data_IF_865104669958
#
_entry.id   IF_865104669958
#
_cell.length_a   1.000
_cell.length_b   1.000
_cell.length_c   1.000
_cell.angle_alpha   90.00
_cell.angle_beta   90.00
_cell.angle_gamma   90.00
#
_symmetry.space_group_name_H-M   'P 1'
#
loop_
_entity.id
_entity.type
_entity.pdbx_description
1 polymer ?
#
# COMPACT_ATOMS: atom_id res chain seq x y z
N UNK A 1 -15.69 -0.69 6.03
CA UNK A 1 -14.38 -1.47 6.29
C UNK A 1 -13.91 -0.84 7.63
N UNK A 2 -13.70 -1.50 8.75
CA UNK A 2 -12.72 -1.49 9.65
C UNK A 2 -11.44 -1.81 10.09
N UNK A 3 -10.56 -0.15 9.95
CA UNK A 3 -9.02 -0.56 10.32
C UNK A 3 -8.83 -0.25 11.56
N UNK A 4 -8.26 -0.41 12.26
CA UNK A 4 -8.29 -0.02 13.43
C UNK A 4 -9.18 0.22 14.51
N UNK A 5 -9.33 1.45 14.99
CA UNK A 5 -11.10 1.93 15.39
C UNK A 5 -11.30 2.81 14.39
N UNK A 6 -10.70 3.07 13.24
CA UNK A 6 -11.89 3.90 12.38
C UNK A 6 -12.45 3.07 11.34
N UNK A 7 -13.79 3.57 10.95
CA UNK A 7 -14.63 3.16 10.08
C UNK A 7 -13.99 4.23 8.81
N UNK A 8 -14.02 2.69 7.65
CA UNK A 8 -13.78 3.39 6.14
C UNK A 8 -15.19 2.99 5.17
N UNK A 9 -15.24 4.34 4.69
CA UNK A 9 -16.87 4.09 3.82
C UNK A 9 -15.89 3.13 2.28
N UNK A 10 -16.32 2.59 1.99
CA UNK A 10 -15.89 1.87 1.06
C UNK A 10 -16.31 2.06 -0.37
N UNK A 11 -17.25 3.00 -0.15
CA UNK A 11 -17.89 3.90 -1.80
C UNK A 11 -17.75 4.99 -1.60
N UNK A 12 -17.68 6.04 -2.53
CA UNK A 12 -17.34 7.52 -2.95
C UNK A 12 -16.38 8.33 -2.29
N UNK A 13 -15.57 7.93 -1.79
CA UNK A 13 -14.47 8.57 -1.01
C UNK A 13 -12.79 7.67 -1.36
N UNK A 14 -12.02 8.26 -1.62
CA UNK A 14 -10.34 7.82 -1.92
C UNK A 14 -9.91 8.39 -0.44
N UNK A 15 -9.33 7.33 0.22
CA UNK A 15 -8.35 7.28 1.30
C UNK A 15 -6.39 7.73 0.92
N UNK A 16 -5.85 8.10 1.86
CA UNK A 16 -4.94 8.66 1.69
C UNK A 16 -3.85 7.04 2.67
N UNK A 17 -3.39 6.72 2.31
CA UNK A 17 -2.03 5.80 3.17
C UNK A 17 -0.81 6.30 2.96
N UNK A 18 -0.25 6.96 3.82
CA UNK A 18 1.50 7.97 4.09
C UNK A 18 2.03 6.61 3.58
N UNK A 19 3.19 6.56 3.08
CA UNK A 19 4.47 5.49 3.64
C UNK A 19 5.72 6.24 4.28
N UNK A 20 5.65 5.34 5.05
CA UNK A 20 7.08 5.26 6.01
C UNK A 20 7.83 3.97 5.76
N UNK A 21 9.36 4.69 5.17
CA UNK A 21 10.42 3.31 5.13
C UNK A 21 11.30 3.57 5.91
N UNK A 22 11.17 3.14 6.87
CA UNK A 22 12.13 2.63 8.51
C UNK A 22 13.22 2.00 7.66
N UNK A 23 14.06 2.51 6.38
CA UNK A 23 15.72 1.70 6.33
C UNK A 23 16.40 2.41 6.67
N UNK A 24 17.77 2.03 6.72
CA UNK A 24 19.04 2.78 6.95
C UNK A 24 19.31 4.05 6.08
N UNK A 25 18.65 3.90 4.79
CA UNK A 25 19.40 5.02 3.49
C UNK A 25 18.62 5.96 3.87
N UNK A 26 17.12 5.50 4.62
CA UNK A 26 16.01 6.46 4.89
C UNK A 26 16.50 7.55 6.27
N UNK A 27 17.17 7.46 6.65
CA UNK A 27 17.41 8.42 8.23
C UNK A 27 18.92 8.11 8.03
N UNK A 28 19.62 7.97 7.53
CA UNK A 28 21.66 8.04 7.12
C UNK A 28 22.50 8.89 8.11
N UNK A 29 21.55 9.59 9.35
CA UNK A 29 22.47 10.93 9.46
C UNK A 29 22.99 10.77 11.32
N UNK A 30 22.19 9.45 11.77
CA UNK A 30 22.94 9.51 13.18
C UNK A 30 21.84 8.48 14.24
N UNK A 31 22.13 7.49 14.05
CA UNK A 31 21.79 6.35 15.41
C UNK A 31 20.58 5.93 15.62
N UNK A 32 20.19 5.16 15.90
CA UNK A 32 18.80 4.60 16.33
C UNK A 32 18.04 4.79 16.97
N UNK A 33 18.55 6.01 17.53
CA UNK A 33 17.20 6.87 18.34
C UNK A 33 17.24 8.16 17.29
N UNK A 34 18.33 8.79 17.06
CA UNK A 34 17.47 9.85 16.11
C UNK A 34 16.61 9.31 14.53
N UNK A 35 16.80 8.33 14.44
CA UNK A 35 16.14 7.96 13.52
C UNK A 35 14.45 7.24 13.48
N UNK A 36 14.22 7.01 14.88
CA UNK A 36 12.97 6.62 15.84
C UNK A 36 12.34 8.12 15.42
N UNK A 37 13.02 9.35 16.04
CA UNK A 37 12.49 10.77 16.17
C UNK A 37 12.30 11.55 14.78
N UNK A 38 12.71 10.92 13.81
CA UNK A 38 12.93 11.63 12.56
C UNK A 38 11.38 10.54 12.21
N UNK A 39 11.41 9.59 12.42
CA UNK A 39 10.22 9.03 11.67
C UNK A 39 9.27 9.32 12.34
N UNK A 40 8.79 9.50 13.53
CA UNK A 40 8.01 9.96 14.51
C UNK A 40 7.50 11.58 13.97
N UNK A 41 8.58 12.21 13.81
CA UNK A 41 8.27 13.90 13.25
C UNK A 41 7.45 14.16 12.03
N UNK A 42 7.91 12.75 11.15
CA UNK A 42 7.36 12.60 9.72
C UNK A 42 5.89 12.23 9.28
N UNK A 43 5.69 11.24 10.81
CA UNK A 43 4.53 10.90 11.15
C UNK A 43 3.52 11.52 11.55
N UNK A 44 4.19 12.72 12.15
CA UNK A 44 3.38 13.56 12.74
C UNK A 44 2.36 14.44 11.32
N UNK A 45 3.75 15.06 10.19
CA UNK A 45 3.80 15.77 9.43
C UNK A 45 2.51 15.08 8.38
N UNK A 46 2.33 13.89 7.97
CA UNK A 46 1.58 13.26 7.53
C UNK A 46 0.21 12.63 8.01
N UNK A 47 0.03 12.89 9.18
CA UNK A 47 -1.34 12.99 10.13
C UNK A 47 -1.74 14.11 9.85
N UNK A 48 -0.68 15.31 10.15
CA UNK A 48 -1.04 17.03 10.04
C UNK A 48 -1.86 17.27 8.27
N UNK A 49 -1.38 16.71 7.40
CA UNK A 49 -1.45 16.96 5.92
C UNK A 49 -2.86 15.81 5.61
N UNK A 50 -3.18 15.23 6.52
CA UNK A 50 -4.30 14.21 5.88
C UNK A 50 -4.01 12.91 5.94
N UNK A 51 -2.85 12.15 6.39
CA UNK A 51 -3.12 10.94 6.20
C UNK A 51 -4.14 9.91 6.88
N UNK A 52 -4.72 9.00 6.31
CA UNK A 52 -5.83 8.45 7.11
C UNK A 52 -5.15 6.85 7.51
N UNK A 53 -3.80 6.21 6.58
CA UNK A 53 -3.18 5.66 7.63
C UNK A 53 -1.75 5.64 6.96
N UNK A 54 -0.80 5.10 8.29
CA UNK A 54 0.15 5.19 7.93
C UNK A 54 0.81 3.51 7.85
N UNK A 55 1.65 3.58 6.75
CA UNK A 55 2.38 2.37 6.34
C UNK A 55 3.45 2.25 6.17
N UNK A 56 3.77 1.45 6.88
CA UNK A 56 5.27 1.48 7.73
C UNK A 56 5.89 0.04 7.01
N UNK A 57 7.14 0.25 6.18
CA UNK A 57 8.11 -0.94 5.63
C UNK A 57 9.67 -0.62 6.56
N UNK A 58 9.43 -1.78 6.71
CA UNK A 58 10.84 -2.22 7.27
C UNK A 58 11.89 -2.48 5.43
N UNK A 59 11.47 -3.24 4.92
CA UNK A 59 12.21 -3.60 4.00
C UNK A 59 11.99 -3.00 2.52
N UNK A 60 13.29 -2.63 1.64
CA UNK A 60 12.95 -1.68 0.45
C UNK A 60 12.52 -2.82 -0.04
N UNK A 61 11.50 -2.66 -1.25
CA UNK A 61 10.90 -3.74 -1.96
C UNK A 61 11.17 -2.99 -3.88
N UNK A 62 12.21 -2.06 -3.83
CA UNK A 62 12.20 -1.43 -5.00
C UNK A 62 13.19 -2.55 -6.52
N UNK A 63 13.13 -2.79 -7.12
CA UNK A 63 13.89 -3.36 -7.92
C UNK A 63 15.57 -3.34 -7.55
N UNK A 64 16.19 -4.62 -7.61
CA UNK A 64 17.73 -4.38 -6.93
C UNK A 64 17.66 -4.24 -5.72
N UNK A 65 16.61 -4.12 -4.72
CA UNK A 65 17.05 -4.53 -3.34
C UNK A 65 17.28 -5.64 -2.59
N UNK A 66 18.24 -5.72 -1.16
CA UNK A 66 18.86 -6.71 -0.76
C UNK A 66 17.85 -7.34 0.13
N UNK A 67 17.95 -8.65 0.29
CA UNK A 67 16.13 -9.31 1.01
C UNK A 67 17.71 -8.94 2.21
N UNK A 68 16.46 -8.84 3.55
CA UNK A 68 17.12 -8.65 4.93
C UNK A 68 16.33 -9.87 5.94
N UNK A 69 17.28 -10.37 7.07
CA UNK A 69 16.79 -11.49 8.02
C UNK A 69 14.92 -11.01 8.33
N UNK A 70 14.71 -11.89 8.57
CA UNK A 70 13.06 -11.66 9.63
C UNK A 70 13.57 -10.72 10.88
N UNK A 71 14.49 -10.91 11.43
CA UNK A 71 15.21 -10.42 12.72
C UNK A 71 15.25 -8.99 12.47
N UNK A 72 15.77 -8.81 11.18
CA UNK A 72 16.29 -7.20 11.05
C UNK A 72 15.57 -6.37 10.68
N UNK A 73 14.27 -6.92 10.14
CA UNK A 73 13.14 -6.16 9.42
C UNK A 73 11.91 -6.21 10.92
N UNK A 74 12.13 -7.31 11.73
CA UNK A 74 11.54 -6.77 13.08
C UNK A 74 11.96 -6.01 13.96
N UNK A 75 13.66 -5.86 13.57
CA UNK A 75 14.22 -4.86 14.74
C UNK A 75 13.68 -3.27 14.39
N UNK A 76 13.54 -2.95 13.12
CA UNK A 76 13.48 -1.61 12.43
C UNK A 76 11.73 -1.68 12.73
N UNK A 77 10.93 -2.23 11.94
CA UNK A 77 8.99 -1.66 12.10
C UNK A 77 8.76 -1.55 13.64
N UNK A 78 9.39 -2.99 14.35
CA UNK A 78 8.41 -2.98 15.85
C UNK A 78 8.60 -1.82 17.04
N UNK A 79 9.77 -1.21 16.87
CA UNK A 79 9.94 -0.26 18.03
C UNK A 79 9.26 1.04 17.30
N UNK A 80 8.96 1.44 16.12
CA UNK A 80 8.59 2.50 15.23
C UNK A 80 6.80 2.07 15.51
N UNK A 81 6.14 1.18 15.38
CA UNK A 81 4.91 1.06 15.32
C UNK A 81 3.96 1.32 16.60
N UNK A 82 5.27 0.52 17.69
CA UNK A 82 4.67 0.58 18.97
C UNK A 82 4.95 2.30 19.72
N UNK A 83 5.88 2.85 18.96
CA UNK A 83 5.87 5.11 19.11
C UNK A 83 4.96 5.33 17.84
N UNK A 84 4.70 4.94 17.37
CA UNK A 84 3.53 5.54 16.91
C UNK A 84 2.25 5.06 17.41
N UNK A 85 1.95 4.48 17.78
CA UNK A 85 0.55 3.84 18.66
C UNK A 85 0.90 4.76 19.79
N UNK A 86 1.57 5.08 20.52
CA UNK A 86 1.64 5.58 21.89
C UNK A 86 1.17 7.34 21.53
N UNK A 87 1.66 7.94 20.54
CA UNK A 87 2.03 8.94 20.39
C UNK A 87 0.40 9.36 19.19
N UNK A 88 -0.36 8.48 18.17
CA UNK A 88 -1.22 9.09 16.97
C UNK A 88 -2.24 7.97 17.95
N UNK A 89 -3.10 8.77 17.05
CA UNK A 89 -4.79 7.99 16.99
C UNK A 89 -4.47 7.59 15.46
N UNK A 90 -3.99 6.68 14.60
CA UNK A 90 -3.62 7.06 13.58
C UNK A 90 -3.51 5.33 13.13
N UNK A 91 -4.61 4.66 11.74
CA UNK A 91 -4.32 3.27 11.57
C UNK A 91 -3.01 3.04 11.12
N UNK A 92 -2.22 1.72 11.49
CA UNK A 92 -1.35 1.03 11.03
C UNK A 92 -1.22 0.41 10.01
N UNK A 93 -0.62 0.21 8.92
CA UNK A 93 -0.34 -0.98 7.86
C UNK A 93 1.10 -1.22 8.04
N UNK A 94 1.47 -2.10 8.00
CA UNK A 94 2.53 -2.94 7.91
C UNK A 94 2.98 -3.76 6.43
N UNK A 95 3.94 -3.18 5.60
CA UNK A 95 4.25 -3.29 4.28
C UNK A 95 5.14 -4.55 4.51
N UNK A 96 4.72 -5.84 4.63
CA UNK A 96 5.71 -7.30 4.77
C UNK A 96 4.42 -8.20 3.91
N UNK A 97 5.87 -9.23 3.42
CA UNK A 97 5.59 -10.19 2.98
C UNK A 97 5.90 -11.65 3.66
N UNK A 98 6.37 -11.30 4.49
CA UNK A 98 6.90 -12.43 5.60
C UNK A 98 6.28 -12.55 7.16
N UNK A 99 5.93 -13.75 7.08
CA UNK A 99 4.56 -14.04 8.59
C UNK A 99 5.26 -13.57 9.63
N UNK A 100 6.51 -13.80 9.90
CA UNK A 100 7.48 -13.73 11.45
C UNK A 100 6.81 -12.17 11.63
N UNK A 101 7.55 -11.44 10.89
CA UNK A 101 7.37 -9.70 10.59
C UNK A 101 6.19 -9.28 10.98
N UNK A 102 5.23 -10.19 9.91
CA UNK A 102 3.61 -9.90 10.60
C UNK A 102 3.13 -9.94 11.67
N UNK A 103 3.49 -11.26 12.15
CA UNK A 103 3.03 -11.47 13.81
C UNK A 103 3.45 -10.79 14.55
N UNK A 104 5.32 -10.64 14.32
CA UNK A 104 5.53 -9.36 15.22
C UNK A 104 5.26 -8.28 15.69
N UNK A 105 5.37 -7.67 13.69
CA UNK A 105 3.86 -6.10 14.05
C UNK A 105 2.53 -6.31 14.38
N UNK A 106 1.88 -7.13 14.23
CA UNK A 106 0.28 -7.43 14.69
C UNK A 106 0.59 -7.56 16.36
N UNK A 107 1.31 -7.66 17.17
CA UNK A 107 1.70 -7.66 18.58
C UNK A 107 2.07 -6.43 18.84
N UNK A 108 3.15 -5.78 17.79
CA UNK A 108 3.51 -4.21 18.25
C UNK A 108 2.32 -2.89 18.26
N UNK A 109 0.72 -3.93 17.47
CA UNK A 109 -0.12 -2.74 17.10
C UNK A 109 -0.53 -2.14 15.94
N UNK A 110 0.03 -3.35 14.88
CA UNK A 110 -0.53 -2.77 13.52
C UNK A 110 -1.91 -3.20 13.52
N UNK A 111 -2.56 -2.16 12.27
CA UNK A 111 -4.05 -2.32 12.15
C UNK A 111 -4.55 -3.33 11.01
N UNK A 112 -3.64 -3.33 9.79
CA UNK A 112 -3.41 -3.76 8.77
C UNK A 112 -2.34 -4.60 8.39
N UNK A 113 -2.48 -5.89 7.52
CA UNK A 113 -1.26 -6.13 7.11
C UNK A 113 -1.61 -5.95 5.20
N UNK A 114 0.17 -5.26 4.70
CA UNK A 114 -0.32 -4.90 3.20
C UNK A 114 0.73 -5.83 2.81
N UNK A 115 0.62 -6.86 2.58
CA UNK A 115 1.27 -8.07 1.40
C UNK A 115 1.22 -7.81 -0.19
N UNK A 116 2.81 -7.46 -0.40
CA UNK A 116 3.28 -7.36 -1.79
C UNK A 116 3.40 -8.35 -2.96
N UNK A 117 2.74 -9.94 -1.78
CA UNK A 117 3.00 -11.04 -2.83
C UNK A 117 1.76 -11.49 -2.39
N UNK A 118 0.99 -11.12 -2.11
CA UNK A 118 -0.45 -11.19 -2.07
C UNK A 118 -0.58 -12.88 -1.11
N UNK A 119 -0.37 -13.50 -0.55
CA UNK A 119 -0.28 -14.36 0.08
C UNK A 119 0.47 -15.59 -0.51
N UNK A 120 1.40 -15.03 -1.30
CA UNK A 120 2.12 -16.30 -2.64
C UNK A 120 3.49 -16.65 -2.60
N UNK A 121 4.62 -15.92 -1.46
CA UNK A 121 5.58 -15.73 -0.87
C UNK A 121 6.02 -16.36 0.58
N UNK A 122 5.15 -16.52 1.80
CA UNK A 122 5.30 -17.61 2.74
C UNK A 122 3.78 -17.90 2.57
N UNK A 123 3.78 -19.03 2.81
CA UNK A 123 2.20 -20.15 3.37
C UNK A 123 2.22 -20.04 4.27
N UNK A 124 2.52 -19.38 5.61
CA UNK A 124 2.11 -18.92 6.75
C UNK A 124 1.49 -17.53 6.71
N UNK A 125 1.30 -17.18 5.91
CA UNK A 125 0.72 -15.46 5.83
C UNK A 125 -0.45 -15.59 6.60
N UNK A 126 -1.18 -15.94 5.33
CA UNK A 126 -2.39 -16.39 5.33
C UNK A 126 -3.39 -16.87 6.91
N UNK A 127 -2.54 -17.62 7.25
CA UNK A 127 -2.88 -18.32 8.73
C UNK A 127 -2.96 -17.05 9.56
N UNK A 128 -1.67 -16.27 9.86
CA UNK A 128 -1.09 -15.25 10.85
C UNK A 128 -2.39 -14.12 10.33
N UNK A 129 -2.80 -14.06 9.36
CA UNK A 129 -3.73 -12.68 9.11
C UNK A 129 -4.79 -13.03 9.45
N UNK A 130 -5.56 -14.58 8.84
CA UNK A 130 -6.86 -14.75 9.56
C UNK A 130 -7.22 -15.31 10.77
N UNK A 131 -5.59 -15.50 12.00
CA UNK A 131 -6.15 -15.57 13.18
C UNK A 131 -6.05 -14.22 14.14
N UNK A 132 -5.39 -13.37 13.60
CA UNK A 132 -5.60 -12.16 13.87
C UNK A 132 -6.62 -11.16 13.80
N UNK A 133 -7.76 -11.72 13.03
CA UNK A 133 -8.58 -10.87 12.60
C UNK A 133 -8.35 -8.92 11.83
N UNK A 134 -7.00 -9.38 11.57
CA UNK A 134 -7.18 -7.91 10.99
C UNK A 134 -7.27 -7.83 9.23
N UNK A 135 -7.63 -6.46 9.13
CA UNK A 135 -7.87 -6.19 7.46
C UNK A 135 -6.58 -6.60 7.14
N UNK A 136 -6.33 -6.88 5.72
CA UNK A 136 -5.48 -7.09 4.92
C UNK A 136 -5.61 -6.44 3.28
N UNK A 137 -4.15 -5.68 2.63
CA UNK A 137 -4.28 -5.61 1.57
C UNK A 137 -3.29 -6.61 0.88
N UNK A 138 -3.93 -7.40 0.01
CA UNK A 138 -3.24 -8.71 -0.86
C UNK A 138 -2.87 -8.09 -2.43
N UNK A 139 -1.35 -7.90 -2.49
CA UNK A 139 -0.83 -7.13 -4.03
C UNK A 139 -0.57 -8.25 -5.15
N UNK A 140 -1.46 -8.08 -6.15
CA UNK A 140 -0.47 -8.47 -7.21
C UNK A 140 0.68 -8.32 -7.76
N UNK A 141 1.30 -9.65 -7.58
CA UNK A 141 3.05 -9.79 -7.96
C UNK A 141 2.86 -11.02 -8.72
N UNK A 142 4.27 -10.96 -9.71
CA UNK A 142 4.81 -12.28 -10.01
C UNK A 142 6.29 -12.48 -10.03
N UNK A 143 6.67 -13.80 -10.13
CA UNK A 143 8.38 -13.55 -10.60
C UNK A 143 9.07 -12.96 -11.50
N UNK A 144 7.72 -13.14 -12.43
CA UNK A 144 8.29 -13.24 -14.17
C UNK A 144 7.02 -11.97 -14.65
N UNK A 145 7.76 -10.80 -15.44
CA UNK A 145 6.23 -10.66 -16.40
C UNK A 145 5.95 -11.35 -17.44
N UNK A 146 5.83 -12.82 -17.75
CA UNK A 146 5.30 -13.18 -18.68
C UNK A 146 3.89 -13.57 -18.45
N UNK A 147 3.21 -12.72 -19.69
CA UNK A 147 1.40 -12.95 -19.87
C UNK A 147 1.56 -13.36 -20.78
N UNK A 148 0.16 -13.98 -21.10
CA UNK A 148 -0.18 -14.36 -22.68
C UNK A 148 -1.55 -13.17 -23.15
N UNK A 149 -2.16 -13.01 -22.06
CA UNK A 149 -3.30 -11.92 -22.02
C UNK A 149 -3.27 -11.00 -20.62
N UNK A 150 -2.86 -10.18 -20.86
CA UNK A 150 -2.22 -9.05 -19.45
C UNK A 150 -3.21 -9.10 -18.71
N UNK A 151 -4.12 -8.70 -19.40
CA UNK A 151 -5.34 -8.07 -17.52
C UNK A 151 -6.25 -9.63 -17.23
N UNK A 152 -5.88 -10.45 -18.15
CA UNK A 152 -6.97 -11.41 -18.19
C UNK A 152 -6.10 -12.54 -16.94
N UNK A 153 -4.63 -12.52 -17.14
CA UNK A 153 -3.91 -13.22 -16.45
C UNK A 153 -3.80 -12.52 -14.72
N UNK A 154 -3.81 -11.11 -14.67
CA UNK A 154 -3.82 -10.47 -13.55
C UNK A 154 -4.95 -10.66 -13.01
N UNK A 155 -6.11 -10.85 -13.52
CA UNK A 155 -7.56 -10.57 -12.91
C UNK A 155 -7.48 -12.88 -12.56
N UNK A 156 -7.05 -13.71 -12.63
CA UNK A 156 -6.62 -14.59 -12.74
C UNK A 156 -5.87 -15.11 -11.28
N UNK A 157 -4.87 -14.07 -11.34
CA UNK A 157 -3.82 -14.32 -10.18
C UNK A 157 -4.35 -13.41 -8.89
N UNK A 158 -5.28 -12.48 -8.91
CA UNK A 158 -6.00 -12.00 -8.18
C UNK A 158 -7.08 -13.01 -7.57
N UNK A 159 -7.57 -13.25 -8.48
CA UNK A 159 -8.86 -14.45 -7.80
C UNK A 159 -8.30 -15.75 -7.10
N UNK A 160 -6.88 -16.04 -8.20
CA UNK A 160 -6.24 -17.01 -6.68
C UNK A 160 -5.83 -16.43 -5.22
N UNK A 161 -5.38 -15.44 -5.52
CA UNK A 161 -4.65 -14.73 -4.16
C UNK A 161 -6.18 -14.85 -3.40
N UNK A 162 -7.40 -14.29 -3.62
CA UNK A 162 -8.57 -14.09 -2.88
C UNK A 162 -8.96 -15.62 -2.46
N UNK A 163 -9.02 -16.64 -3.21
CA UNK A 163 -9.32 -17.97 -2.68
C UNK A 163 -8.59 -18.19 -1.88
N UNK A 164 -6.79 -18.17 -1.84
CA UNK A 164 -6.11 -18.43 -0.43
C UNK A 164 -6.44 -17.99 0.51
N UNK A 165 -7.01 -16.56 0.58
CA UNK A 165 -7.21 -15.85 2.03
C UNK A 165 -8.62 -16.63 2.02
N UNK A 166 -9.47 -16.64 1.58
CA UNK A 166 -11.46 -17.31 1.57
C UNK A 166 -10.87 -18.81 2.71
N UNK A 167 -9.72 -19.56 1.89
CA UNK A 167 -9.70 -20.48 2.32
C UNK A 167 -8.79 -20.52 3.60
N UNK A 168 -7.94 -19.47 4.10
CA UNK A 168 -7.31 -19.49 5.09
C UNK A 168 -8.41 -18.77 6.36
N UNK A 169 -9.69 -18.40 6.15
CA UNK A 169 -10.73 -17.85 6.85
C UNK A 169 -10.40 -16.21 7.05
N UNK A 170 -9.92 -15.78 6.34
CA UNK A 170 -10.29 -14.21 6.01
C UNK A 170 -11.76 -13.99 5.28
N UNK A 171 -12.28 -12.78 5.92
CA UNK A 171 -13.08 -12.74 5.71
C UNK A 171 -13.33 -11.37 4.88
N UNK A 172 -14.24 -11.56 3.71
CA UNK A 172 -14.52 -10.72 2.43
C UNK A 172 -14.24 -9.32 2.77
N UNK A 173 -15.00 -8.73 3.66
CA UNK A 173 -15.04 -7.24 4.41
C UNK A 173 -13.68 -6.98 4.66
N UNK A 174 -12.80 -7.73 5.06
CA UNK A 174 -11.24 -7.46 5.72
C UNK A 174 -10.33 -6.97 4.53
N UNK A 175 -10.47 -7.74 3.01
CA UNK A 175 -9.53 -7.78 1.84
C UNK A 175 -9.52 -6.86 1.24
N UNK A 176 -8.42 -6.20 0.78
CA UNK A 176 -8.49 -4.65 0.05
C UNK A 176 -7.44 -5.81 -1.38
N UNK A 177 -7.63 -5.20 -2.48
CA UNK A 177 -6.64 -6.05 -3.59
C UNK A 177 -6.07 -4.67 -4.33
N UNK A 178 -4.82 -4.85 -4.82
CA UNK A 178 -3.65 -4.15 -5.09
C UNK A 178 -3.51 -4.60 -6.75
N UNK A 179 -3.32 -3.61 -7.35
CA UNK A 179 -3.10 -4.37 -8.94
C UNK A 179 -1.48 -4.68 -9.12
N UNK A 180 -0.81 -4.14 -8.35
CA UNK A 180 0.40 -3.92 -8.36
C UNK A 180 1.11 -3.61 -9.64
N UNK A 181 0.94 -2.26 -9.59
CA UNK A 181 2.00 -1.28 -10.65
C UNK A 181 3.30 -1.51 -10.31
N UNK A 182 4.50 -1.40 -11.07
CA UNK A 182 5.69 -1.29 -10.94
C UNK A 182 6.11 -2.67 -10.38
N UNK A 183 5.61 -3.75 -10.14
CA UNK A 183 5.66 -5.17 -9.97
C UNK A 183 5.38 -6.44 -11.24
N UNK A 184 6.45 -6.66 -11.66
CA UNK A 184 6.67 -7.81 -12.81
C UNK A 184 5.80 -7.38 -14.03
N UNK A 185 5.72 -6.32 -14.44
CA UNK A 185 4.89 -5.34 -15.24
C UNK A 185 5.97 -5.00 -16.46
N UNK A 186 6.01 -5.18 -17.44
CA UNK A 186 6.37 -4.08 -18.53
C UNK A 186 6.37 -2.67 -18.52
N UNK A 187 6.57 -1.56 -19.17
CA UNK A 187 6.18 0.13 -18.88
C UNK A 187 5.08 0.29 -19.63
N UNK A 188 4.31 -0.76 -20.93
CA UNK A 188 3.00 -0.82 -21.05
C UNK A 188 2.26 -1.01 -20.48
N UNK A 189 2.37 -2.37 -19.77
CA UNK A 189 1.57 -3.15 -18.73
C UNK A 189 1.34 -2.32 -17.75
N UNK A 190 2.23 -1.53 -17.27
CA UNK A 190 1.74 -0.50 -16.31
C UNK A 190 0.85 0.50 -16.41
N UNK A 191 1.24 1.03 -18.02
CA UNK A 191 0.05 2.06 -18.41
C UNK A 191 -1.40 1.29 -18.78
N UNK A 192 -1.24 0.53 -19.15
CA UNK A 192 -2.26 -0.27 -19.20
C UNK A 192 -3.21 -0.77 -17.95
N UNK A 193 -2.71 -1.42 -16.79
CA UNK A 193 -3.26 -1.86 -15.64
C UNK A 193 -4.08 -0.34 -14.77
N UNK A 194 -3.02 0.33 -15.38
CA UNK A 194 -3.93 1.75 -14.71
C UNK A 194 -4.93 2.36 -15.44
N UNK A 195 -4.52 1.92 -16.83
CA UNK A 195 -5.74 2.56 -17.50
C UNK A 195 -6.95 1.58 -17.51
N UNK A 196 -7.03 0.67 -16.95
CA UNK A 196 -8.31 -0.49 -16.88
C UNK A 196 -8.45 -0.68 -15.45
N UNK A 197 -7.79 -0.20 -14.42
CA UNK A 197 -8.43 -0.38 -13.02
C UNK A 197 -9.67 -0.29 -12.88
N UNK A 198 -10.90 0.01 -13.55
CA UNK A 198 -11.85 -0.67 -13.41
C UNK A 198 -12.52 -1.29 -13.63
N UNK A 199 -11.89 -2.57 -13.95
CA UNK A 199 -12.30 -3.83 -14.37
C UNK A 199 -11.94 -4.67 -13.54
N UNK A 200 -11.00 -4.29 -12.28
CA UNK A 200 -10.65 -5.21 -11.54
C UNK A 200 -11.84 -4.27 -10.68
N UNK A 201 -12.63 -4.00 -10.51
CA UNK A 201 -13.89 -3.73 -9.54
C UNK A 201 -14.83 -4.95 -9.90
N UNK A 202 -14.60 -5.76 -11.00
CA UNK A 202 -15.71 -6.81 -10.76
C UNK A 202 -15.32 -7.82 -9.17
N UNK A 203 -14.21 -7.97 -8.92
CA UNK A 203 -13.87 -8.83 -7.70
C UNK A 203 -15.20 -8.26 -6.37
N UNK A 204 -15.33 -7.08 -6.45
CA UNK A 204 -16.17 -6.48 -5.22
C UNK A 204 -15.23 -5.83 -3.99
N UNK A 205 -14.00 -6.30 -4.15
CA UNK A 205 -13.26 -5.40 -3.25
C UNK A 205 -12.50 -3.92 -3.46
N UNK A 206 -12.56 -3.13 -2.46
CA UNK A 206 -11.65 -2.17 -2.52
C UNK A 206 -10.37 -2.17 -2.68
N UNK A 207 -10.20 -1.49 -3.44
CA UNK A 207 -8.68 -1.18 -4.66
C UNK A 207 -7.77 -0.26 -3.82
N UNK A 208 -6.90 -0.45 -3.69
CA UNK A 208 -5.69 0.27 -3.55
C UNK A 208 -5.06 0.51 -4.81
N UNK A 209 -4.40 1.49 -4.83
CA UNK A 209 -3.22 2.24 -5.94
C UNK A 209 -2.07 2.93 -5.24
N UNK A 210 -1.06 1.45 -6.26
CA UNK A 210 0.36 2.42 -5.35
C UNK A 210 1.33 3.02 -6.66
N UNK A 211 1.17 3.96 -6.79
CA UNK A 211 1.67 4.44 -8.04
C UNK A 211 2.67 5.99 -7.87
N UNK A 212 2.88 6.29 -6.62
CA UNK A 212 3.68 7.09 -6.12
C UNK A 212 5.36 6.96 -6.42
N UNK A 213 5.70 7.98 -7.44
CA UNK A 213 7.14 8.23 -7.59
C UNK A 213 7.81 7.04 -8.36
N UNK A 214 6.67 5.85 -9.18
CA UNK A 214 7.34 4.97 -9.64
C UNK A 214 7.86 4.99 -11.20
N UNK A 215 8.76 3.57 -11.49
CA UNK A 215 9.02 4.02 -12.45
C UNK A 215 8.49 4.43 -13.81
N UNK A 216 7.47 3.88 -14.02
CA UNK A 216 6.31 3.85 -14.62
C UNK A 216 6.36 5.70 -15.33
N UNK A 217 6.31 6.56 -14.33
CA UNK A 217 6.45 7.91 -14.34
C UNK A 217 7.72 8.67 -14.63
N UNK A 218 8.45 7.71 -14.13
CA UNK A 218 9.62 8.24 -14.43
C UNK A 218 10.08 8.06 -16.38
N UNK A 219 9.38 7.29 -16.35
CA UNK A 219 9.88 6.60 -17.83
C UNK A 219 8.81 7.21 -19.01
N UNK A 220 7.67 7.93 -18.28
CA UNK A 220 6.69 8.74 -18.88
C UNK A 220 7.15 9.87 -19.31
N UNK A 221 8.04 10.74 -17.91
CA UNK A 221 7.93 12.11 -18.28
C UNK A 221 9.93 12.59 -18.69
N UNK A 222 10.44 11.00 -18.32
CA UNK A 222 12.27 11.60 -18.34
C UNK A 222 12.60 11.91 -17.24
N UNK A 223 12.11 12.05 -15.70
CA UNK A 223 12.24 12.57 -14.45
C UNK A 223 12.95 11.73 -13.77
N UNK A 224 13.67 12.52 -12.92
CA UNK A 224 14.41 11.20 -11.40
C UNK A 224 13.51 11.33 -10.44
N UNK A 225 13.43 10.47 -9.59
CA UNK A 225 11.93 10.24 -8.46
C UNK A 225 11.53 10.79 -7.21
N UNK A 226 12.18 11.66 -7.08
CA UNK A 226 11.78 13.19 -6.68
C UNK A 226 11.60 14.16 -7.05
N UNK A 227 11.54 13.98 -8.25
CA UNK A 227 10.95 14.97 -9.43
C UNK A 227 9.41 14.64 -10.14
N UNK A 228 8.77 13.72 -9.63
CA UNK A 228 7.73 12.71 -10.11
C UNK A 228 6.19 12.79 -9.67
N UNK A 229 5.95 14.44 -8.67
CA UNK A 229 4.92 14.83 -7.74
C UNK A 229 3.76 14.87 -9.27
N UNK A 230 3.96 15.39 -10.30
CA UNK A 230 2.99 15.67 -10.96
C UNK A 230 2.05 14.59 -11.90
N UNK A 231 3.04 13.79 -11.81
CA UNK A 231 2.37 12.43 -12.69
C UNK A 231 2.08 11.59 -11.22
N UNK A 232 2.36 11.65 -9.94
CA UNK A 232 1.79 11.02 -9.07
C UNK A 232 0.36 11.34 -8.64
N UNK A 233 0.12 12.86 -8.95
CA UNK A 233 -1.14 13.39 -8.67
C UNK A 233 -2.07 12.94 -9.88
N UNK A 234 -1.29 12.87 -11.57
CA UNK A 234 -2.32 12.17 -12.62
C UNK A 234 -2.73 11.12 -12.17
N UNK A 235 -1.93 9.95 -11.54
CA UNK A 235 -2.61 8.81 -11.35
C UNK A 235 -3.01 8.42 -10.28
N UNK A 236 -3.61 9.20 -9.22
CA UNK A 236 -4.09 9.44 -8.01
C UNK A 236 -5.38 9.56 -8.05
N UNK A 237 -5.70 10.96 -9.10
CA UNK A 237 -6.84 11.34 -9.72
C UNK A 237 -7.56 10.76 -10.75
N UNK A 238 -6.89 9.59 -11.67
CA UNK A 238 -7.65 8.17 -12.45
C UNK A 238 -7.48 7.10 -11.57
N UNK A 239 -7.41 7.04 -10.24
CA UNK A 239 -7.53 6.15 -9.48
C UNK A 239 -8.42 6.63 -8.42
N UNK A 240 -8.91 7.75 -8.52
CA UNK A 240 -10.30 8.41 -7.65
C UNK A 240 -11.14 7.81 -8.83
N UNK A 241 -11.36 8.52 -10.43
CA UNK A 241 -12.10 8.28 -11.34
C UNK A 241 -12.36 6.58 -11.77
N UNK A 242 -11.95 5.89 -11.44
CA UNK A 242 -11.38 4.50 -11.15
C UNK A 242 -12.36 3.47 -10.31
N UNK A 243 -12.50 4.49 -8.96
CA UNK A 243 -13.43 4.18 -7.42
C UNK A 243 -12.41 3.23 -6.80
N UNK A 244 -10.88 3.84 -7.09
CA UNK A 244 -9.90 3.19 -5.96
C UNK A 244 -10.07 3.89 -4.27
N UNK A 245 -10.41 2.75 -3.85
CA UNK A 245 -10.72 3.13 -2.16
C UNK A 245 -9.17 3.87 -1.36
N UNK A 246 -8.14 3.60 -2.08
CA UNK A 246 -7.03 3.85 -1.19
C UNK A 246 -5.82 4.19 -2.43
N UNK A 247 -4.84 5.31 -1.86
CA UNK A 247 -3.76 5.62 -2.32
C UNK A 247 -2.93 5.20 -1.64
N UNK A 248 -1.73 4.64 -2.35
CA UNK A 248 -0.75 4.71 -1.03
C UNK A 248 0.79 5.66 -1.98
N UNK A 249 0.92 6.94 -0.98
CA UNK A 249 1.26 8.01 -1.49
C UNK A 249 2.67 8.37 -0.69
N UNK A 250 3.84 9.12 -1.32
CA UNK A 250 4.85 9.56 -0.44
C UNK A 250 4.38 11.31 0.10
N UNK A 251 3.87 11.90 -1.10
CA UNK A 251 3.25 13.46 -0.93
C UNK A 251 2.19 13.28 -0.48
N UNK A 252 1.91 13.38 1.04
CA UNK A 252 0.32 13.30 1.64
C UNK A 252 -0.90 14.75 1.06
N UNK A 253 0.21 15.81 1.17
CA UNK A 253 -0.49 16.76 1.50
C UNK A 253 -1.17 16.88 0.07
N UNK A 254 -0.49 16.92 -1.17
CA UNK A 254 -0.39 17.34 -2.48
C UNK A 254 -1.99 16.48 -3.19
N UNK A 255 -1.55 14.84 -2.38
CA UNK A 255 -2.50 14.07 -3.31
C UNK A 255 -3.90 14.07 -2.19
N UNK A 256 -3.95 14.37 -0.76
CA UNK A 256 -4.95 14.58 -0.49
C UNK A 256 -5.78 16.10 -0.93
N UNK A 257 -5.00 17.31 -1.46
CA UNK A 257 -5.83 18.09 -1.89
C UNK A 257 -6.26 17.52 -3.69
N UNK A 258 -5.36 16.81 -4.19
CA UNK A 258 -6.11 16.15 -5.46
C UNK A 258 -7.16 15.58 -5.80
N UNK A 259 -7.13 14.34 -4.40
CA UNK A 259 -8.58 13.69 -4.02
C UNK A 259 -9.75 14.48 -4.09
N UNK A 260 -9.64 15.96 -3.50
CA UNK A 260 -10.62 16.60 -2.41
C UNK A 260 -10.91 17.46 -3.98
N UNK A 261 -10.06 17.86 -4.72
CA UNK A 261 -11.14 18.28 -5.98
C UNK A 261 -10.86 17.79 -7.18
N UNK A 262 -11.11 16.22 -7.00
CA UNK A 262 -11.21 15.22 -8.12
C UNK A 262 -12.75 14.57 -7.70
N UNK A 263 -13.12 14.66 -6.35
CA UNK A 263 -14.52 14.25 -5.48
C UNK A 263 -15.65 15.38 -5.72
N UNK A 264 -15.11 16.68 -5.75
CA UNK A 264 -15.72 17.72 -5.79
C UNK A 264 -16.53 17.81 -6.82
N UNK A 265 -15.41 17.36 -7.83
CA UNK A 265 -16.16 17.84 -9.72
C UNK A 265 -17.06 16.44 -9.98
N UNK A 266 -16.63 15.42 -9.29
CA UNK A 266 -17.45 14.24 -9.32
C UNK A 266 -18.66 14.09 -8.78
N UNK A 267 -19.07 15.08 -7.67
CA UNK A 267 -20.28 15.57 -7.51
C UNK A 267 -21.06 16.72 -7.98
N UNK A 268 -20.26 17.80 -8.02
CA UNK A 268 -20.83 18.80 -8.86
C UNK A 268 -21.56 18.95 -10.09
N UNK A 269 -21.15 17.51 -10.57
CA UNK A 269 -21.86 17.14 -12.01
C UNK A 269 -22.76 16.15 -11.77
N UNK A 270 -23.54 15.91 -11.06
CA UNK A 270 -24.91 15.33 -10.37
C UNK A 270 -26.01 16.06 -10.02
N UNK A 271 -25.83 17.44 -10.66
CA UNK A 271 -26.88 18.41 -9.96
C UNK A 271 -28.44 18.26 -11.14
#
# INVERSE_FOLDING_TARGET
MKIGDREFQTQGHTYVMGILNVTPDSFSDGGKWNDRDKALRHVEEMVEQGADIIDVGGESTRPGYTLISDEEEISRVVPVIEAIKERFDVPISLDTYKSPVARAGIQAGADLINDIWGLKYDDKMAAVIAKSGLPCCLMHNRKNADYQDFMQDVAADLAETIRLAEKAGIADERIIIDPGVGFAKSYEQNLEIINCLEELNMFGYPLLLGCSRKSVIGLTLNLPADQRLEGTLVTTVMGVLKGCMFVRVHDVLENVRAIKMAEAVLRGGRG
#
